data_IF_703206192449
#
_entry.id   IF_703206192449
#
_cell.length_a   1.000
_cell.length_b   1.000
_cell.length_c   1.000
_cell.angle_alpha   90.00
_cell.angle_beta   90.00
_cell.angle_gamma   90.00
#
_symmetry.space_group_name_H-M   'P 1'
#
loop_
_entity.id
_entity.type
_entity.pdbx_description
1 polymer ?
#
# COMPACT_ATOMS: atom_id res chain seq x y z
N UNK A 1 21.82 -21.72 -11.39
CA UNK A 1 21.03 -21.48 -10.32
C UNK A 1 20.03 -19.87 -10.29
N UNK A 2 19.09 -20.75 -10.70
CA UNK A 2 18.16 -19.04 -11.10
C UNK A 2 16.95 -19.09 -9.77
N UNK A 3 18.40 -17.66 -9.00
CA UNK A 3 17.10 -17.60 -7.95
C UNK A 3 16.53 -15.62 -8.18
N UNK A 4 15.64 -15.85 -9.43
CA UNK A 4 14.58 -14.83 -9.38
C UNK A 4 13.41 -15.53 -8.48
N UNK A 5 13.68 -14.48 -7.35
CA UNK A 5 12.84 -14.40 -6.34
C UNK A 5 11.71 -13.46 -6.77
N UNK A 6 10.76 -13.37 -7.34
CA UNK A 6 9.49 -12.89 -7.84
C UNK A 6 9.20 -12.00 -6.48
N UNK A 7 9.57 -11.04 -6.07
CA UNK A 7 9.19 -10.43 -5.30
C UNK A 7 7.88 -9.34 -4.89
N UNK A 8 6.96 -9.87 -6.13
CA UNK A 8 5.80 -9.34 -6.45
C UNK A 8 4.86 -10.44 -6.46
N UNK A 9 5.12 -11.81 -6.14
CA UNK A 9 4.31 -13.00 -6.37
C UNK A 9 2.91 -13.58 -5.60
N UNK A 10 2.66 -12.29 -3.94
CA UNK A 10 2.05 -12.64 -2.98
C UNK A 10 0.36 -12.05 -3.24
N UNK A 11 -0.12 -11.34 -4.34
CA UNK A 11 -1.28 -10.65 -4.09
C UNK A 11 -2.13 -11.61 -5.58
N UNK A 12 -2.15 -12.40 -4.98
CA UNK A 12 -3.80 -13.23 -5.53
C UNK A 12 -4.04 -14.22 -4.55
N UNK A 13 -4.19 -13.78 -3.37
CA UNK A 13 -5.04 -14.75 -2.09
C UNK A 13 -6.25 -14.16 -2.26
N UNK A 14 -7.40 -14.94 -3.09
CA UNK A 14 -8.66 -14.92 -2.51
C UNK A 14 -8.98 -15.01 -1.49
N UNK A 15 -9.83 -13.82 -1.35
CA UNK A 15 -10.83 -13.58 -0.07
C UNK A 15 -11.42 -15.25 0.39
N UNK A 16 -10.32 -15.57 1.50
CA UNK A 16 -10.78 -16.58 2.31
C UNK A 16 -10.69 -15.85 4.23
N UNK A 17 -12.52 -15.12 4.18
CA UNK A 17 -12.35 -14.86 5.22
C UNK A 17 -12.22 -16.07 6.12
N UNK A 18 -11.20 -16.28 6.76
CA UNK A 18 -11.06 -16.97 8.13
C UNK A 18 -11.34 -16.07 9.39
N UNK A 19 -11.79 -16.80 10.25
CA UNK A 19 -11.90 -16.15 11.43
C UNK A 19 -9.86 -15.46 12.41
N UNK A 20 -10.03 -14.26 12.07
CA UNK A 20 -8.31 -14.22 12.42
C UNK A 20 -8.91 -13.79 13.80
N UNK A 21 -8.04 -14.26 14.48
CA UNK A 21 -7.68 -13.88 15.72
C UNK A 21 -7.35 -12.17 16.02
N UNK A 22 -8.05 -11.87 16.59
CA UNK A 22 -7.84 -10.44 16.98
C UNK A 22 -6.26 -10.06 17.13
N UNK A 23 -5.46 -11.16 17.92
CA UNK A 23 -4.04 -11.18 18.00
C UNK A 23 -3.20 -11.01 16.20
N UNK A 24 -3.96 -11.80 15.67
CA UNK A 24 -3.42 -11.76 13.89
C UNK A 24 -3.60 -10.48 13.38
N UNK A 25 -4.75 -9.19 13.78
CA UNK A 25 -4.74 -7.91 13.33
C UNK A 25 -3.38 -7.05 13.88
N UNK A 26 -3.12 -7.78 15.35
CA UNK A 26 -1.14 -7.50 15.40
C UNK A 26 -0.49 -7.73 14.27
N UNK A 27 0.60 -7.15 14.22
CA UNK A 27 1.33 -7.52 13.17
C UNK A 27 1.36 -7.64 11.70
N UNK A 28 -0.06 -7.41 10.81
CA UNK A 28 -0.53 -7.44 9.77
C UNK A 28 0.14 -6.28 8.77
N UNK A 29 1.27 -5.41 9.35
CA UNK A 29 1.90 -4.97 8.25
C UNK A 29 3.59 -4.77 9.18
N UNK A 30 3.89 -6.28 9.49
CA UNK A 30 4.89 -6.34 10.43
C UNK A 30 6.06 -6.81 9.36
N UNK A 31 5.48 -8.30 7.60
CA UNK A 31 6.52 -8.05 6.84
C UNK A 31 6.81 -6.80 5.97
N UNK A 32 5.81 -6.16 5.39
CA UNK A 32 5.91 -4.75 4.33
C UNK A 32 7.19 -4.05 5.10
N UNK A 33 6.42 -4.11 6.90
CA UNK A 33 7.55 -2.88 7.57
C UNK A 33 9.18 -3.52 7.23
N UNK A 34 9.45 -4.64 7.89
CA UNK A 34 10.50 -5.27 7.50
C UNK A 34 11.40 -4.87 6.37
N UNK A 35 10.87 -5.28 5.02
CA UNK A 35 11.37 -4.69 4.03
C UNK A 35 11.64 -3.62 3.68
N UNK A 36 10.59 -2.50 4.28
CA UNK A 36 10.92 -1.04 4.19
C UNK A 36 11.92 -0.42 4.86
N UNK A 37 11.84 -1.00 5.85
CA UNK A 37 12.63 -0.43 6.78
C UNK A 37 14.59 -0.78 6.25
N UNK A 38 14.42 -2.12 5.75
CA UNK A 38 15.67 -2.48 5.34
C UNK A 38 15.85 -1.46 4.02
N UNK A 39 14.88 -1.18 3.12
CA UNK A 39 15.67 -0.63 1.97
C UNK A 39 15.51 1.11 2.17
N UNK A 40 15.06 1.41 3.57
CA UNK A 40 15.59 2.75 4.14
C UNK A 40 17.07 2.95 4.84
N UNK A 41 17.87 1.89 4.48
CA UNK A 41 19.05 1.74 5.01
C UNK A 41 19.12 0.88 6.40
N UNK A 42 18.11 0.08 6.94
CA UNK A 42 18.23 0.07 8.37
C UNK A 42 18.83 -1.60 8.20
N UNK A 43 19.18 -2.60 9.10
CA UNK A 43 19.72 -3.92 9.13
C UNK A 43 18.31 -5.09 8.59
N UNK A 44 18.95 -5.77 7.85
CA UNK A 44 17.56 -7.21 7.29
C UNK A 44 17.27 -7.56 8.15
N UNK A 45 17.42 -7.58 9.22
CA UNK A 45 16.80 -8.02 10.72
C UNK A 45 16.56 -7.00 11.66
N UNK A 46 15.74 -5.91 11.74
CA UNK A 46 15.42 -5.25 11.93
C UNK A 46 14.68 -5.41 13.69
N UNK A 47 15.06 -4.97 14.67
CA UNK A 47 14.34 -5.63 16.11
C UNK A 47 12.65 -5.43 15.85
N UNK A 48 12.36 -6.25 16.85
CA UNK A 48 10.96 -6.52 16.83
C UNK A 48 10.27 -5.73 17.56
N UNK A 49 10.77 -4.73 18.67
CA UNK A 49 10.33 -3.52 19.29
C UNK A 49 10.36 -2.49 18.50
N UNK A 50 11.19 -2.49 17.09
CA UNK A 50 11.19 -1.02 16.33
C UNK A 50 10.13 -1.79 15.10
N UNK A 51 10.19 -2.99 15.46
CA UNK A 51 8.97 -2.81 13.94
C UNK A 51 7.15 -2.53 14.73
N UNK A 52 7.58 -2.73 16.11
CA UNK A 52 6.03 -2.72 16.88
C UNK A 52 5.51 -1.28 17.17
N UNK A 53 6.70 -0.47 17.19
CA UNK A 53 6.11 1.20 17.22
C UNK A 53 6.20 1.48 16.08
N UNK A 54 7.10 1.46 15.02
CA UNK A 54 6.78 1.58 14.00
C UNK A 54 5.37 1.58 13.17
N UNK A 55 4.58 0.55 13.01
CA UNK A 55 3.41 -0.46 12.89
C UNK A 55 2.36 0.44 13.68
N UNK A 56 2.64 1.18 15.21
CA UNK A 56 1.76 2.05 15.92
C UNK A 56 1.85 3.15 15.45
N UNK A 57 3.13 3.87 15.01
CA UNK A 57 2.93 4.84 14.05
C UNK A 57 2.45 5.43 13.10
N UNK A 58 2.16 4.29 12.05
CA UNK A 58 1.82 4.48 10.74
C UNK A 58 0.02 4.23 11.15
N UNK A 59 -0.06 3.59 12.02
CA UNK A 59 -1.52 3.20 12.06
C UNK A 59 -2.39 4.27 12.38
N UNK A 60 -1.75 5.19 13.21
CA UNK A 60 -1.70 6.29 14.10
C UNK A 60 -2.01 7.81 12.95
N UNK A 61 -1.11 7.54 11.81
CA UNK A 61 -0.44 8.59 10.99
C UNK A 61 -1.96 8.37 9.83
N UNK A 62 -2.50 6.89 9.56
CA UNK A 62 -3.28 6.64 8.96
C UNK A 62 -4.42 6.77 9.26
N UNK A 63 -5.10 6.68 10.49
CA UNK A 63 -6.21 7.20 11.60
C UNK A 63 -6.87 8.68 11.07
N UNK A 64 -5.40 9.40 11.41
CA UNK A 64 -5.55 10.82 11.73
C UNK A 64 -5.75 11.44 10.41
N UNK A 65 -4.83 10.72 9.38
CA UNK A 65 -5.12 10.98 7.90
C UNK A 65 -6.70 11.07 7.68
N UNK A 66 -7.19 9.72 7.64
CA UNK A 66 -8.81 9.27 7.43
C UNK A 66 -9.87 10.71 8.10
N UNK A 67 -9.45 11.03 9.26
CA UNK A 67 -9.91 11.89 9.76
C UNK A 67 -9.88 13.23 9.63
N UNK A 68 -9.20 13.63 8.88
CA UNK A 68 -8.79 14.60 8.12
C UNK A 68 -9.44 14.80 7.14
N UNK A 69 -9.72 14.11 6.22
CA UNK A 69 -9.80 13.57 5.06
C UNK A 69 -11.65 13.67 4.77
N UNK A 70 -12.03 13.54 6.18
CA UNK A 70 -13.65 13.44 6.43
C UNK A 70 -14.07 14.65 6.86
N UNK A 71 -12.77 15.24 7.38
CA UNK A 71 -13.72 17.14 8.05
C UNK A 71 -13.27 17.69 6.59
N UNK A 72 -12.69 17.87 5.66
CA UNK A 72 -12.36 18.26 3.94
C UNK A 72 -13.83 18.00 3.36
N UNK A 73 -13.71 16.54 3.32
CA UNK A 73 -14.74 15.85 2.08
C UNK A 73 -16.25 16.22 2.47
N UNK A 74 -17.25 15.61 2.18
CA UNK A 74 -18.18 15.33 2.21
C UNK A 74 -19.02 14.74 3.53
N UNK A 75 -19.68 15.58 4.32
CA UNK A 75 -20.52 14.51 5.57
C UNK A 75 -20.44 13.20 5.17
N UNK A 76 -20.04 12.02 5.76
CA UNK A 76 -20.30 10.70 5.37
C UNK A 76 -19.55 9.84 4.80
N UNK A 77 -19.55 10.82 3.69
CA UNK A 77 -18.57 10.08 2.45
C UNK A 77 -16.92 10.36 2.37
N UNK A 78 -16.53 9.39 2.59
CA UNK A 78 -14.64 10.04 2.14
C UNK A 78 -14.18 9.53 0.99
N UNK A 79 -13.65 10.57 -0.08
CA UNK A 79 -13.16 10.25 -1.59
C UNK A 79 -11.89 10.52 -1.59
N UNK A 80 -10.81 9.52 -2.08
CA UNK A 80 -9.56 9.79 -2.63
C UNK A 80 -9.13 11.21 -2.90
N UNK A 81 -9.86 11.74 -3.19
CA UNK A 81 -9.36 13.47 -3.70
C UNK A 81 -9.54 14.20 -2.70
N UNK A 82 -10.15 13.56 -1.81
CA UNK A 82 -9.55 14.51 -0.29
C UNK A 82 -8.75 13.87 0.33
N UNK A 83 -8.33 12.41 0.07
CA UNK A 83 -6.58 12.68 0.88
C UNK A 83 -5.99 13.24 0.03
N UNK A 84 -6.34 13.04 -1.40
CA UNK A 84 -5.09 13.85 -2.37
C UNK A 84 -4.91 15.46 -2.29
N UNK A 85 -5.82 16.02 -1.65
CA UNK A 85 -6.01 17.59 -1.28
C UNK A 85 -5.24 17.99 0.20
N UNK A 86 -5.36 17.05 1.04
CA UNK A 86 -4.32 17.11 2.15
C UNK A 86 -2.88 16.96 2.11
N UNK A 87 -3.18 16.41 1.17
CA UNK A 87 -1.27 16.63 0.88
C UNK A 87 -0.75 16.63 -0.05
N UNK A 88 -1.58 18.07 -0.89
CA UNK A 88 -0.84 19.00 -2.16
C UNK A 88 -0.30 20.09 -1.81
N UNK A 89 0.19 20.35 -0.45
CA UNK A 89 0.66 21.27 0.09
C UNK A 89 2.71 20.44 0.32
N UNK A 90 2.66 19.48 0.62
CA UNK A 90 4.20 18.23 0.31
C UNK A 90 4.03 17.82 -1.02
N UNK A 91 5.08 18.33 -1.72
CA UNK A 91 5.19 18.56 -3.59
C UNK A 91 5.98 17.29 -3.84
N UNK A 92 6.66 16.61 -2.47
CA UNK A 92 7.39 14.70 -3.06
C UNK A 92 6.31 14.04 -2.45
N UNK A 93 5.14 13.85 -1.95
CA UNK A 93 4.36 13.19 -1.63
C UNK A 93 3.11 13.41 -2.90
N UNK A 94 2.84 14.23 -3.31
CA UNK A 94 2.05 14.70 -4.19
C UNK A 94 2.65 14.66 -5.61
N UNK A 95 3.35 14.68 -5.91
CA UNK A 95 4.17 13.93 -7.54
C UNK A 95 4.10 12.67 -7.16
N UNK A 96 4.30 11.95 -6.35
CA UNK A 96 4.63 10.21 -6.44
C UNK A 96 3.41 10.04 -6.69
N UNK A 97 2.40 10.05 -5.84
CA UNK A 97 1.29 10.04 -6.17
C UNK A 97 0.49 10.21 -7.53
N UNK A 98 1.02 11.21 -7.78
CA UNK A 98 0.32 11.51 -9.31
C UNK A 98 0.99 10.55 -10.54
N UNK A 99 2.58 10.19 -10.22
CA UNK A 99 3.35 9.18 -10.94
C UNK A 99 3.09 7.74 -10.71
N UNK A 100 2.65 7.38 -9.72
CA UNK A 100 1.93 6.09 -8.95
C UNK A 100 0.78 5.75 -10.15
N UNK A 101 -0.18 6.64 -10.01
CA UNK A 101 -1.42 6.64 -10.85
C UNK A 101 -1.34 6.41 -12.08
N UNK A 102 -0.67 7.24 -12.81
CA UNK A 102 -0.30 7.17 -14.42
C UNK A 102 0.57 5.73 -14.03
N UNK A 103 1.37 5.36 -13.79
CA UNK A 103 1.69 4.15 -14.33
C UNK A 103 0.80 2.53 -14.18
N UNK A 104 0.01 3.41 -12.89
CA UNK A 104 -1.08 1.78 -12.75
C UNK A 104 -1.91 2.15 -13.76
N UNK A 105 -2.38 3.19 -14.39
CA UNK A 105 -3.43 3.54 -15.58
C UNK A 105 -2.47 2.97 -17.02
N UNK A 106 -0.95 3.64 -17.05
CA UNK A 106 -0.72 2.52 -18.05
C UNK A 106 -0.23 1.09 -18.52
N UNK A 107 -0.41 0.82 -17.12
CA UNK A 107 -0.57 -0.79 -17.04
C UNK A 107 -1.69 -1.61 -17.03
N UNK A 108 -2.89 -0.94 -16.66
CA UNK A 108 -4.13 -1.34 -16.70
C UNK A 108 -4.57 -1.31 -18.33
N UNK A 109 -3.78 -0.12 -19.27
CA UNK A 109 -4.21 0.16 -20.92
C UNK A 109 -3.53 -1.12 -21.24
N UNK A 110 -2.30 -1.54 -20.55
CA UNK A 110 -0.99 -2.48 -21.73
C UNK A 110 -2.12 -3.70 -21.69
N UNK A 111 -2.65 -4.20 -20.00
CA UNK A 111 -3.24 -5.86 -19.76
C UNK A 111 -4.42 -5.75 -20.82
N UNK A 112 -5.44 -5.06 -20.80
CA UNK A 112 -6.61 -4.81 -21.61
C UNK A 112 -5.88 -4.82 -23.49
N UNK A 113 -4.61 -4.14 -23.67
CA UNK A 113 -4.36 -4.56 -25.06
C UNK A 113 -3.81 -6.01 -25.26
N UNK A 114 -3.59 -6.90 -24.37
CA UNK A 114 -3.20 -8.33 -24.29
C UNK A 114 -4.11 -9.02 -24.25
N UNK A 115 -5.01 -8.92 -23.49
CA UNK A 115 -6.56 -9.55 -23.24
C UNK A 115 -7.35 -9.41 -24.44
N UNK A 116 -7.41 -8.57 -25.22
CA UNK A 116 -7.96 -8.23 -26.34
C UNK A 116 -7.35 -9.60 -27.42
N UNK A 117 -6.19 -9.34 -27.54
CA UNK A 117 -5.74 -10.28 -28.62
C UNK A 117 -5.06 -11.89 -27.93
N UNK A 118 -6.51 -12.37 -27.31
CA UNK A 118 -6.18 -13.95 -27.29
C UNK A 118 -6.72 -14.18 -28.47
N UNK A 119 -5.55 -15.36 -29.11
CA UNK A 119 -5.69 -15.96 -29.93
C UNK A 119 -7.15 -16.83 -30.40
N UNK A 120 -7.60 -16.60 -31.36
CA UNK A 120 -8.54 -17.59 -31.76
C UNK A 120 -7.46 -18.63 -32.15
N UNK A 121 -7.80 -20.12 -31.53
CA UNK A 121 -7.49 -21.04 -31.77
C UNK A 121 -8.16 -22.48 -30.81
#
# INVERSE_FOLDING_TARGET
MDDDEDLFASDVDEDKEKNANPEDKKHALRRDLRTMVYGFGDDKEPSDKTLDVLEAIVLNYIKELCQLAMKVGKPDKMALEDIHYLIRRDSKKFSRVKDLLSMSEELKKARKQFDEVKPIL
#
